data_IF_405367169310
#
_entry.id   IF_405367169310
#
_cell.length_a   1.000
_cell.length_b   1.000
_cell.length_c   1.000
_cell.angle_alpha   90.00
_cell.angle_beta   90.00
_cell.angle_gamma   90.00
#
_symmetry.space_group_name_H-M   'P 1'
#
loop_
_entity.id
_entity.type
_entity.pdbx_description
1 polymer ?
#
# COMPACT_ATOMS: atom_id res chain seq x y z
N UNK A 1 34.14 27.00 9.09
CA UNK A 1 33.41 26.81 7.77
C UNK A 1 33.88 26.32 6.86
N UNK A 2 35.44 26.02 6.39
CA UNK A 2 35.65 25.46 5.32
C UNK A 2 35.72 24.06 5.49
N UNK A 3 35.97 23.43 6.06
CA UNK A 3 35.61 22.14 5.81
C UNK A 3 34.61 20.92 5.12
N UNK A 4 33.68 21.80 4.89
CA UNK A 4 32.40 21.20 4.48
C UNK A 4 32.35 21.81 3.22
N UNK A 5 33.00 22.71 2.54
CA UNK A 5 33.33 23.74 1.36
C UNK A 5 33.40 22.75 -0.04
N UNK A 6 33.98 21.92 0.14
CA UNK A 6 34.38 20.81 -0.81
C UNK A 6 33.00 19.42 -0.40
N UNK A 7 32.52 19.27 0.00
CA UNK A 7 30.72 19.20 0.16
C UNK A 7 30.03 19.40 -0.82
N UNK A 8 30.00 20.30 -0.90
CA UNK A 8 28.80 21.45 -1.18
C UNK A 8 28.20 20.72 -3.13
N UNK A 9 29.69 21.01 -3.56
CA UNK A 9 29.10 20.69 -5.28
C UNK A 9 28.54 20.06 -5.90
N UNK A 10 28.95 18.18 -4.89
CA UNK A 10 28.73 17.17 -4.83
C UNK A 10 27.13 16.91 -4.44
N UNK A 11 26.55 17.78 -3.01
CA UNK A 11 25.09 17.62 -2.62
C UNK A 11 24.42 18.77 -3.37
N UNK A 12 25.11 19.83 -4.10
CA UNK A 12 24.31 20.74 -5.04
C UNK A 12 23.85 19.97 -6.12
N UNK A 13 24.58 19.16 -6.94
CA UNK A 13 24.16 18.22 -8.24
C UNK A 13 23.56 17.28 -7.55
N UNK A 14 23.76 16.63 -6.50
CA UNK A 14 22.15 15.61 -6.48
C UNK A 14 21.06 16.14 -5.87
N UNK A 15 20.93 17.68 -5.08
CA UNK A 15 19.78 17.79 -4.89
C UNK A 15 19.54 18.30 -6.11
N UNK A 16 20.38 18.82 -7.33
CA UNK A 16 19.28 19.13 -8.06
C UNK A 16 18.20 18.42 -8.93
N UNK A 17 19.22 17.07 -9.05
CA UNK A 17 18.71 15.54 -9.70
C UNK A 17 17.32 15.29 -9.19
N UNK A 18 17.27 15.42 -7.81
CA UNK A 18 16.20 15.01 -6.81
C UNK A 18 15.21 15.99 -7.07
N UNK A 19 15.57 17.57 -7.19
CA UNK A 19 14.80 18.45 -7.17
C UNK A 19 13.53 18.15 -8.23
N UNK A 20 14.28 17.69 -9.70
CA UNK A 20 14.17 18.05 -10.88
C UNK A 20 13.22 16.32 -10.92
N UNK A 21 13.75 15.27 -10.56
CA UNK A 21 13.22 13.81 -10.44
C UNK A 21 11.74 14.49 -9.59
N UNK A 22 11.16 15.23 -8.42
CA UNK A 22 10.23 15.73 -7.32
C UNK A 22 8.96 16.60 -8.66
N UNK A 23 10.07 17.93 -9.30
CA UNK A 23 9.31 18.47 -10.43
C UNK A 23 8.22 17.83 -11.41
N UNK A 24 9.69 16.61 -11.97
CA UNK A 24 8.72 15.75 -13.23
C UNK A 24 7.61 14.86 -12.70
N UNK A 25 7.36 14.61 -11.22
CA UNK A 25 6.54 13.36 -10.65
C UNK A 25 5.46 14.41 -10.18
N UNK A 26 5.77 15.39 -10.47
CA UNK A 26 4.99 16.75 -9.87
C UNK A 26 3.60 17.03 -10.98
N UNK A 27 4.09 16.89 -12.14
CA UNK A 27 3.51 16.98 -13.50
C UNK A 27 2.37 18.05 -13.53
N UNK A 28 2.80 18.96 -12.91
CA UNK A 28 2.28 20.75 -13.31
C UNK A 28 1.93 21.16 -14.26
N UNK A 29 2.17 20.49 -15.44
CA UNK A 29 1.88 20.84 -16.74
C UNK A 29 0.57 19.64 -17.09
N UNK A 30 0.00 18.72 -16.37
CA UNK A 30 -0.81 17.82 -16.61
C UNK A 30 -0.37 16.92 -17.73
N UNK A 31 0.63 16.49 -18.22
CA UNK A 31 1.01 15.15 -18.76
C UNK A 31 0.89 14.13 -19.09
N UNK A 32 0.37 13.27 -19.84
CA UNK A 32 0.28 11.67 -19.60
C UNK A 32 1.42 11.26 -19.36
N UNK A 33 0.36 9.96 -18.80
CA UNK A 33 1.44 9.00 -18.17
C UNK A 33 3.07 8.90 -19.00
N UNK A 34 2.66 8.54 -20.74
CA UNK A 34 3.50 8.46 -21.81
C UNK A 34 4.96 9.37 -21.71
N UNK A 35 3.94 10.34 -21.08
CA UNK A 35 5.36 11.64 -21.69
C UNK A 35 5.97 11.84 -19.88
N UNK A 36 5.40 12.25 -18.55
CA UNK A 36 5.56 11.99 -17.78
C UNK A 36 6.82 10.72 -17.52
N UNK A 37 6.45 9.61 -17.98
CA UNK A 37 7.89 8.72 -17.74
C UNK A 37 9.16 8.78 -19.10
N UNK A 38 8.70 9.50 -20.05
CA UNK A 38 9.99 9.89 -21.03
C UNK A 38 10.78 10.73 -20.49
N UNK A 39 10.34 12.00 -19.71
CA UNK A 39 11.02 12.81 -18.83
C UNK A 39 11.70 12.04 -17.80
N UNK A 40 11.18 11.16 -17.16
CA UNK A 40 11.72 10.78 -15.73
C UNK A 40 13.02 10.26 -16.05
N UNK A 41 12.48 8.98 -17.34
CA UNK A 41 13.25 7.95 -17.77
C UNK A 41 15.18 8.85 -18.21
N UNK A 42 14.95 9.91 -19.30
CA UNK A 42 15.65 10.63 -19.38
C UNK A 42 16.75 11.21 -18.17
N UNK A 43 16.20 11.60 -17.20
CA UNK A 43 16.66 12.16 -15.81
C UNK A 43 17.28 10.96 -15.15
N UNK A 44 16.90 9.96 -15.15
CA UNK A 44 17.58 8.18 -14.44
C UNK A 44 18.41 7.89 -15.24
N UNK A 45 18.56 8.20 -16.57
CA UNK A 45 19.96 8.33 -17.45
C UNK A 45 20.93 9.04 -17.21
N UNK A 46 20.76 10.16 -16.99
CA UNK A 46 21.48 11.21 -16.78
C UNK A 46 22.01 11.19 -15.29
N UNK A 47 21.55 10.47 -14.42
CA UNK A 47 21.94 10.40 -13.10
C UNK A 47 22.67 9.21 -12.96
N UNK A 48 22.68 8.31 -14.33
CA UNK A 48 23.18 7.02 -14.26
C UNK A 48 24.90 7.25 -14.46
N UNK A 49 24.58 8.21 -15.81
CA UNK A 49 25.63 8.45 -16.33
C UNK A 49 26.80 9.34 -15.56
N UNK A 50 26.74 10.30 -14.65
CA UNK A 50 26.89 11.25 -13.67
C UNK A 50 26.83 11.12 -12.82
N UNK A 51 26.78 9.94 -12.14
CA UNK A 51 26.97 9.25 -10.94
C UNK A 51 28.18 9.64 -10.41
N UNK A 52 29.29 9.41 -11.02
CA UNK A 52 30.63 9.64 -10.81
C UNK A 52 31.12 10.88 -10.31
N UNK A 53 30.16 11.92 -10.86
CA UNK A 53 30.77 13.42 -10.36
C UNK A 53 30.18 13.89 -8.80
N UNK A 54 29.02 12.70 -8.68
CA UNK A 54 29.24 13.27 -6.98
C UNK A 54 29.68 12.48 -6.08
N UNK A 55 30.97 12.05 -6.35
CA UNK A 55 31.75 11.30 -5.43
C UNK A 55 31.41 10.20 -4.28
N UNK A 56 31.30 10.60 -3.58
CA UNK A 56 30.82 9.57 -2.34
C UNK A 56 29.44 9.38 -2.10
N UNK A 57 28.50 10.23 -3.10
CA UNK A 57 27.10 10.16 -2.98
C UNK A 57 26.97 8.76 -3.87
N UNK A 58 27.64 8.74 -4.94
CA UNK A 58 27.70 7.91 -6.18
C UNK A 58 26.77 6.71 -5.31
N UNK A 59 26.57 6.28 -4.62
CA UNK A 59 26.30 4.67 -4.20
C UNK A 59 25.12 5.18 -3.50
N UNK A 60 24.42 6.48 -3.18
CA UNK A 60 23.30 6.82 -3.11
C UNK A 60 22.54 7.07 -3.81
N UNK A 61 22.96 7.37 -5.01
CA UNK A 61 22.40 7.36 -6.48
C UNK A 61 21.96 6.42 -6.89
N UNK A 62 22.95 5.14 -7.12
CA UNK A 62 22.81 3.81 -7.80
C UNK A 62 21.67 3.69 -6.77
N UNK A 63 21.57 3.25 -5.12
CA UNK A 63 20.20 3.39 -4.53
C UNK A 63 19.07 3.87 -4.69
N UNK A 64 19.09 4.80 -5.27
CA UNK A 64 17.73 5.64 -5.96
C UNK A 64 17.56 5.06 -6.57
N UNK A 65 18.16 4.91 -8.23
CA UNK A 65 18.07 4.35 -8.83
C UNK A 65 17.31 3.04 -8.98
N UNK A 66 18.07 1.92 -8.01
CA UNK A 66 17.41 1.12 -7.52
C UNK A 66 16.29 0.79 -7.31
N UNK A 67 15.99 1.66 -6.65
CA UNK A 67 14.41 1.56 -5.73
C UNK A 67 13.44 2.06 -6.90
N UNK A 68 14.04 2.91 -7.37
CA UNK A 68 12.97 3.64 -8.96
C UNK A 68 12.50 2.50 -9.78
N UNK A 69 13.61 1.43 -10.09
CA UNK A 69 13.38 1.30 -10.90
C UNK A 69 12.29 -0.12 -10.51
N UNK A 70 12.65 -0.85 -9.14
CA UNK A 70 11.37 -1.80 -8.58
C UNK A 70 10.19 -1.47 -8.13
N UNK A 71 9.75 0.59 -8.47
CA UNK A 71 8.64 0.77 -8.51
C UNK A 71 8.10 1.31 -9.44
N UNK A 72 8.87 1.46 -10.84
CA UNK A 72 8.40 1.95 -11.87
C UNK A 72 7.17 1.18 -12.86
N UNK A 73 6.65 0.06 -12.19
CA UNK A 73 5.55 -0.62 -12.89
C UNK A 73 4.33 -0.22 -12.06
N UNK A 74 4.10 0.80 -11.15
CA UNK A 74 3.10 1.30 -10.80
C UNK A 74 3.34 2.74 -10.58
N UNK A 75 4.67 3.54 -10.89
CA UNK A 75 4.86 4.88 -10.63
C UNK A 75 3.63 5.86 -11.70
N UNK A 76 3.23 5.59 -12.46
CA UNK A 76 3.00 6.06 -13.58
C UNK A 76 1.42 6.31 -13.76
N UNK A 77 0.87 5.49 -13.08
CA UNK A 77 -0.80 5.14 -13.36
C UNK A 77 -1.35 5.84 -12.68
N UNK A 78 -0.64 6.85 -11.97
CA UNK A 78 -1.47 8.10 -11.60
C UNK A 78 -2.44 9.32 -12.59
N UNK A 79 -1.54 9.17 -13.19
CA UNK A 79 -1.47 10.18 -14.35
C UNK A 79 -2.79 10.15 -15.43
N UNK A 80 -3.17 8.41 -15.43
CA UNK A 80 -4.04 8.01 -16.60
C UNK A 80 -5.37 7.67 -15.77
N UNK A 81 -5.50 7.71 -14.46
CA UNK A 81 -6.49 7.59 -13.60
C UNK A 81 -6.84 8.60 -12.83
N UNK A 82 -8.18 9.31 -13.06
CA UNK A 82 -8.41 10.16 -12.30
C UNK A 82 -8.47 10.22 -11.19
N UNK A 83 -9.10 9.42 -10.39
CA UNK A 83 -9.31 8.64 -8.93
C UNK A 83 -8.11 8.21 -8.27
N UNK A 84 -6.92 7.70 -8.82
CA UNK A 84 -6.26 7.30 -8.24
C UNK A 84 -5.04 8.24 -7.84
N UNK A 85 -4.94 8.38 -6.49
CA UNK A 85 -3.90 9.39 -5.40
C UNK A 85 -2.15 9.44 -6.05
N UNK A 86 -2.00 10.26 -6.16
CA UNK A 86 -0.63 10.07 -7.12
C UNK A 86 0.31 9.95 -6.09
N UNK A 87 -0.19 9.96 -4.60
CA UNK A 87 1.06 9.98 -3.65
C UNK A 87 -0.28 8.89 -2.59
N UNK A 88 0.79 8.04 -2.00
CA UNK A 88 0.35 7.09 -1.14
C UNK A 88 0.07 7.83 0.50
N UNK A 89 0.09 9.11 0.41
CA UNK A 89 -0.23 9.53 2.13
C UNK A 89 -1.58 9.79 2.17
N UNK A 90 -2.69 9.98 1.39
CA UNK A 90 -3.84 9.89 1.33
C UNK A 90 -4.33 8.45 1.75
N UNK A 91 -3.92 7.57 1.44
CA UNK A 91 -4.11 6.41 1.32
C UNK A 91 -3.78 5.96 3.01
N UNK A 92 -2.37 6.16 3.39
CA UNK A 92 -1.24 5.93 4.67
C UNK A 92 -2.53 6.60 5.47
N UNK A 93 -2.72 8.02 5.98
CA UNK A 93 -4.38 8.58 6.26
C UNK A 93 -5.21 7.61 6.14
N UNK A 94 -5.66 7.31 5.35
CA UNK A 94 -7.19 6.62 5.27
C UNK A 94 -6.44 5.41 6.06
N UNK A 95 -5.66 4.95 6.26
CA UNK A 95 -5.53 3.76 6.59
C UNK A 95 -5.40 3.39 8.23
N UNK A 96 -4.71 4.86 8.67
CA UNK A 96 -4.13 5.15 9.73
C UNK A 96 -5.95 5.71 10.29
N UNK A 97 -6.93 6.13 9.69
CA UNK A 97 -8.08 6.43 10.29
C UNK A 97 -8.75 4.80 10.86
N UNK A 98 -8.69 3.97 9.87
CA UNK A 98 -9.33 2.72 9.77
C UNK A 98 -8.59 1.67 10.93
N UNK A 99 -7.35 1.72 11.59
CA UNK A 99 -6.33 1.77 12.64
C UNK A 99 -6.92 2.18 14.06
N UNK A 100 -7.10 3.65 13.96
CA UNK A 100 -7.42 4.42 14.66
C UNK A 100 -9.02 4.23 15.18
N UNK A 101 -9.94 3.70 14.56
CA UNK A 101 -11.39 3.31 14.79
C UNK A 101 -11.38 1.83 14.92
N UNK A 102 -10.38 0.36 14.61
CA UNK A 102 -10.04 -0.94 14.76
C UNK A 102 -9.92 -0.45 16.43
N UNK A 103 -9.07 0.23 16.56
CA UNK A 103 -8.42 0.32 18.25
C UNK A 103 -9.56 0.87 19.38
N UNK A 104 -10.32 1.73 19.00
CA UNK A 104 -11.22 2.32 19.55
C UNK A 104 -12.37 0.88 19.76
N UNK A 105 -12.60 -0.08 18.75
CA UNK A 105 -13.80 -0.75 18.84
C UNK A 105 -12.57 -1.90 19.48
N UNK A 106 -11.99 -2.52 19.72
CA UNK A 106 -11.57 -3.77 19.60
C UNK A 106 -10.22 -3.35 20.88
N UNK A 107 -10.12 -2.19 21.71
CA UNK A 107 -8.49 -1.98 22.52
C UNK A 107 -7.46 -2.56 21.77
N UNK A 108 -6.91 -3.13 21.04
CA UNK A 108 -5.87 -3.57 20.73
C UNK A 108 -5.04 -2.97 19.75
N UNK A 109 -3.66 -2.96 19.83
CA UNK A 109 -2.88 -1.94 19.08
C UNK A 109 -2.17 -3.26 18.13
N UNK A 110 -1.84 -3.33 16.91
CA UNK A 110 -1.12 -3.60 15.73
C UNK A 110 -1.77 -4.85 15.05
N UNK A 111 -1.83 -5.91 14.49
CA UNK A 111 -2.43 -6.71 13.84
C UNK A 111 -4.08 -6.67 14.51
N UNK A 112 -4.89 -6.28 13.45
CA UNK A 112 -6.29 -6.02 14.12
C UNK A 112 -7.02 -7.82 12.95
N UNK A 113 -7.50 -8.48 14.13
CA UNK A 113 -7.80 -9.92 13.57
C UNK A 113 -9.10 -10.08 12.72
N UNK A 114 -9.60 -8.33 13.09
CA UNK A 114 -10.90 -8.50 12.36
C UNK A 114 -10.71 -8.08 10.68
N UNK A 115 -9.72 -7.19 10.67
CA UNK A 115 -9.01 -7.40 9.17
C UNK A 115 -8.70 -8.43 8.45
N UNK A 116 -7.82 -9.33 8.80
CA UNK A 116 -7.16 -10.15 8.31
C UNK A 116 -8.86 -11.15 8.68
N UNK A 117 -9.80 -11.56 9.00
CA UNK A 117 -10.93 -12.45 9.30
C UNK A 117 -12.34 -11.71 8.19
N UNK A 118 -12.35 -10.73 8.10
CA UNK A 118 -13.09 -9.92 8.06
C UNK A 118 -13.16 -9.17 5.97
N UNK A 119 -11.88 -9.17 5.71
CA UNK A 119 -11.33 -8.57 4.66
C UNK A 119 -11.56 -7.13 4.38
N UNK A 120 -11.25 -6.39 3.46
CA UNK A 120 -11.54 -5.23 2.70
C UNK A 120 -12.99 -5.10 3.07
N UNK A 121 -13.88 -5.63 3.52
CA UNK A 121 -15.42 -5.21 4.16
C UNK A 121 -15.03 -4.44 5.39
N UNK A 122 -13.85 -4.85 6.02
CA UNK A 122 -13.50 -3.74 7.25
C UNK A 122 -13.21 -2.22 7.40
N UNK A 123 -12.53 -2.26 5.88
CA UNK A 123 -11.61 -1.26 5.72
C UNK A 123 -12.88 -0.33 5.58
N UNK A 124 -13.63 -1.08 4.20
CA UNK A 124 -14.90 -0.04 3.42
C UNK A 124 -15.94 0.51 5.16
N UNK A 125 -16.06 -0.28 5.53
CA UNK A 125 -16.92 0.11 7.06
C UNK A 125 -16.46 1.25 7.44
N UNK A 126 -15.44 0.65 8.07
CA UNK A 126 -14.84 1.88 8.88
C UNK A 126 -14.58 3.71 8.60
N UNK A 127 -14.45 3.52 6.43
CA UNK A 127 -14.12 4.54 6.34
C UNK A 127 -15.18 4.85 5.57
N UNK A 128 -16.49 4.37 5.79
CA UNK A 128 -17.66 4.49 5.48
C UNK A 128 -18.43 5.25 6.70
N UNK A 129 -18.37 4.76 7.69
CA UNK A 129 -18.96 5.59 9.01
C UNK A 129 -18.04 6.10 9.72
N UNK A 130 -16.52 6.65 9.10
CA UNK A 130 -16.23 8.42 9.40
C UNK A 130 -16.59 9.53 8.64
N UNK A 131 -16.81 8.67 7.54
CA UNK A 131 -17.48 9.77 6.26
C UNK A 131 -19.28 10.04 6.41
N UNK A 132 -19.71 9.51 7.20
CA UNK A 132 -21.72 9.68 7.09
C UNK A 132 -21.59 8.94 8.02
N UNK A 133 -22.44 9.25 9.29
CA UNK A 133 -23.36 9.06 10.12
C UNK A 133 -24.70 8.26 9.14
N UNK A 134 -25.06 6.88 9.39
CA UNK A 134 -25.68 6.14 8.87
C UNK A 134 -27.14 6.02 9.54
N UNK A 135 -27.62 6.08 9.52
CA UNK A 135 -29.12 6.31 9.86
C UNK A 135 -29.47 4.38 9.95
N UNK A 136 -30.90 4.20 10.96
CA UNK A 136 -30.91 2.49 10.69
C UNK A 136 -31.71 1.90 9.32
N UNK A 137 -32.56 2.89 9.18
CA UNK A 137 -33.02 2.75 7.52
C UNK A 137 -32.18 2.67 6.37
N UNK A 138 -31.37 3.60 6.64
CA UNK A 138 -29.88 3.36 5.38
C UNK A 138 -28.72 1.92 5.61
N UNK A 139 -29.21 1.87 6.72
CA UNK A 139 -28.09 -0.05 7.25
C UNK A 139 -29.24 -0.90 6.79
N UNK A 140 -30.45 -0.30 6.47
CA UNK A 140 -31.53 -1.73 5.77
C UNK A 140 -31.46 -2.46 4.98
N UNK A 141 -31.29 -3.47 4.77
CA UNK A 141 -30.94 -4.46 4.00
C UNK A 141 -31.67 -4.89 2.86
N UNK A 142 -31.20 -4.27 1.78
CA UNK A 142 -32.27 -3.72 0.88
C UNK A 142 -32.21 -5.14 -0.41
N UNK A 143 -31.14 -5.43 -0.43
CA UNK A 143 -30.52 -6.76 -1.15
C UNK A 143 -30.15 -7.80 -0.63
N UNK A 144 -30.60 -8.74 -0.42
CA UNK A 144 -30.19 -10.33 0.30
C UNK A 144 -29.25 -10.48 -0.86
N UNK A 145 -29.52 -11.15 -1.87
CA UNK A 145 -28.38 -11.68 -2.81
C UNK A 145 -26.87 -11.00 -2.85
N UNK A 146 -26.93 -9.99 -3.23
CA UNK A 146 -25.61 -9.16 -2.89
C UNK A 146 -24.98 -9.26 -1.37
N UNK A 147 -25.75 -9.05 -0.61
CA UNK A 147 -25.37 -9.58 0.67
C UNK A 147 -24.68 -10.68 0.83
N UNK A 148 -25.65 -11.82 0.33
CA UNK A 148 -24.90 -13.15 0.55
C UNK A 148 -23.47 -13.50 -0.33
N UNK A 149 -23.68 -13.10 -1.60
CA UNK A 149 -22.62 -12.82 -2.39
C UNK A 149 -20.99 -12.07 -1.87
N UNK A 150 -21.23 -10.90 -0.88
CA UNK A 150 -20.23 -10.53 -0.57
C UNK A 150 -19.86 -11.57 0.89
N UNK A 151 -20.75 -12.07 1.50
CA UNK A 151 -20.40 -13.19 2.44
C UNK A 151 -19.68 -14.67 2.14
N UNK A 152 -20.26 -14.70 0.88
CA UNK A 152 -19.48 -16.01 0.24
C UNK A 152 -18.13 -15.98 -0.28
N UNK A 153 -17.92 -14.67 -0.78
CA UNK A 153 -16.52 -14.08 -0.83
C UNK A 153 -15.36 -14.51 0.41
N UNK A 154 -16.21 -13.66 1.47
CA UNK A 154 -15.41 -14.04 2.77
C UNK A 154 -15.32 -15.23 3.68
N UNK A 155 -16.38 -15.90 2.89
CA UNK A 155 -16.16 -17.13 3.83
C UNK A 155 -14.51 -18.07 4.37
N UNK A 156 -13.78 -18.18 2.65
CA UNK A 156 -12.71 -19.14 3.06
C UNK A 156 -11.68 -17.84 3.68
N UNK A 157 -12.04 -16.84 3.93
CA UNK A 157 -10.80 -15.90 5.35
C UNK A 157 -11.42 -16.48 6.94
N UNK A 158 -12.79 -16.29 6.83
CA UNK A 158 -13.80 -17.28 8.01
C UNK A 158 -12.90 -18.15 8.23
N UNK A 159 -13.24 -18.94 7.14
CA UNK A 159 -12.77 -20.59 7.23
C UNK A 159 -11.61 -20.98 7.90
N UNK A 160 -10.32 -19.46 7.19
CA UNK A 160 -8.98 -20.30 8.07
C UNK A 160 -9.40 -20.04 9.88
N UNK A 161 -10.03 -19.27 9.91
CA UNK A 161 -9.95 -18.56 11.83
C UNK A 161 -11.10 -19.60 12.10
N UNK A 162 -12.52 -20.60 11.73
CA UNK A 162 -12.91 -21.24 12.06
C UNK A 162 -11.83 -22.83 12.29
N UNK A 163 -11.05 -22.88 10.93
CA UNK A 163 -10.20 -23.87 11.80
C UNK A 163 -9.30 -24.11 12.72
N UNK A 164 -9.18 -22.87 13.34
CA UNK A 164 -7.64 -22.34 14.22
C UNK A 164 -8.58 -22.76 15.07
N UNK A 165 -9.73 -22.13 15.47
CA UNK A 165 -10.34 -22.45 16.69
C UNK A 165 -10.76 -24.09 16.90
N UNK A 166 -10.97 -24.61 15.70
CA UNK A 166 -11.28 -25.42 16.19
C UNK A 166 -10.14 -26.59 16.40
N UNK A 167 -9.02 -26.67 15.97
CA UNK A 167 -8.16 -27.28 16.25
C UNK A 167 -7.48 -27.09 17.94
N UNK A 168 -7.71 -25.33 18.36
CA UNK A 168 -7.73 -25.18 20.04
C UNK A 168 -8.57 -25.84 20.83
N UNK A 169 -9.80 -26.34 19.87
CA UNK A 169 -10.81 -26.77 21.04
C UNK A 169 -10.60 -28.37 21.24
N UNK A 170 -10.03 -29.03 20.47
CA UNK A 170 -9.32 -30.54 20.33
C UNK A 170 -8.48 -30.88 19.32
N UNK A 171 -6.84 -30.69 19.44
CA UNK A 171 -6.10 -30.56 18.38
C UNK A 171 -6.05 -32.30 18.02
N UNK A 172 -6.08 -32.85 18.98
CA UNK A 172 -5.77 -34.15 19.00
C UNK A 172 -6.98 -34.96 17.51
N UNK A 173 -8.08 -34.74 17.81
CA UNK A 173 -9.31 -35.51 16.93
C UNK A 173 -9.20 -34.63 16.12
N UNK A 174 -9.06 -33.27 16.08
CA UNK A 174 -9.19 -32.38 14.65
C UNK A 174 -7.54 -32.72 13.77
N UNK A 175 -6.33 -33.35 14.63
CA UNK A 175 -5.12 -33.43 13.84
C UNK A 175 -5.59 -35.42 12.83
N UNK A 176 -6.72 -36.05 13.65
CA UNK A 176 -6.80 -37.50 13.63
C UNK A 176 -7.83 -37.44 12.00
N UNK A 177 -8.63 -36.41 12.08
CA UNK A 177 -9.61 -35.96 11.26
C UNK A 177 -8.95 -35.33 9.88
N UNK A 178 -8.07 -34.72 10.33
CA UNK A 178 -6.71 -34.30 8.86
C UNK A 178 -6.73 -35.60 8.31
N UNK A 179 -5.89 -36.39 8.82
CA UNK A 179 -4.84 -37.68 8.84
C UNK A 179 -5.79 -38.31 7.82
N UNK A 180 -7.36 -38.40 8.67
CA UNK A 180 -7.83 -39.78 7.90
C UNK A 180 -8.41 -39.10 6.25
N UNK A 181 -8.76 -38.07 6.23
CA UNK A 181 -9.36 -37.13 4.49
C UNK A 181 -7.88 -37.01 3.64
N UNK A 182 -6.73 -36.97 4.35
CA UNK A 182 -5.80 -37.40 3.63
C UNK A 182 -5.28 -38.23 2.47
N UNK A 183 -5.08 -39.23 3.83
CA UNK A 183 -5.13 -40.74 3.47
C UNK A 183 -6.14 -41.69 2.76
N UNK A 184 -7.85 -40.41 2.37
CA UNK A 184 -8.60 -41.44 1.50
C UNK A 184 -8.45 -40.90 0.18
N UNK A 185 -7.57 -40.29 -0.38
CA UNK A 185 -6.60 -39.71 -1.46
C UNK A 185 -5.75 -40.63 -1.53
#
# INVERSE_FOLDING_TARGET
MQKTEVLWAPIEQAYHWVHRAVHILNNHENGSATQVRVQYDALLQEMADHKATVGSLASAIEQFLKVTASFAPGLFHCYDLADLPRTNNDLEQCFGAVRHHERRATGRRGAIPGLVVRGSVRVVAALATRLHHYTAEELCLWDYHLWRQVRERLTYREEARRRQFRFRKDPLVYLAQIEARLLQT
#
